data_IF_475212171519
#
_entry.id   IF_475212171519
#
_cell.length_a   1.000
_cell.length_b   1.000
_cell.length_c   1.000
_cell.angle_alpha   90.00
_cell.angle_beta   90.00
_cell.angle_gamma   90.00
#
_symmetry.space_group_name_H-M   'P 1'
#
loop_
_entity.id
_entity.type
_entity.pdbx_description
1 polymer ?
#
# COMPACT_ATOMS: atom_id res chain seq x y z
N UNK A 1 86.56 5.21 -45.97
CA UNK A 1 87.45 4.55 -45.26
C UNK A 1 87.52 4.43 -44.33
N UNK A 2 87.53 3.81 -42.91
CA UNK A 2 86.94 3.74 -41.59
C UNK A 2 85.87 4.37 -40.98
N UNK A 3 85.12 3.53 -40.36
CA UNK A 3 84.91 2.69 -39.18
C UNK A 3 84.62 3.50 -38.55
N UNK A 4 83.45 3.46 -37.40
CA UNK A 4 83.29 2.42 -36.66
C UNK A 4 81.84 2.57 -36.01
N UNK A 5 81.08 1.57 -35.49
CA UNK A 5 79.82 1.34 -35.05
C UNK A 5 79.84 1.70 -33.79
N UNK A 6 78.74 2.50 -33.20
CA UNK A 6 78.39 2.44 -31.92
C UNK A 6 76.93 2.03 -31.81
N UNK A 7 76.79 0.83 -31.88
CA UNK A 7 75.42 0.20 -31.15
C UNK A 7 75.30 0.23 -29.64
N UNK A 8 74.21 0.85 -28.84
CA UNK A 8 73.79 0.97 -27.40
C UNK A 8 72.58 0.27 -27.22
N UNK A 9 72.17 -0.88 -27.03
CA UNK A 9 71.15 -1.47 -26.61
C UNK A 9 70.64 -0.59 -25.40
N UNK A 10 68.89 -0.62 -26.03
CA UNK A 10 68.04 -1.01 -24.98
C UNK A 10 67.81 -1.18 -23.64
N UNK A 11 66.96 0.21 -22.93
CA UNK A 11 66.20 0.04 -21.68
C UNK A 11 65.03 0.25 -21.75
N UNK A 12 63.98 -0.34 -21.53
CA UNK A 12 62.57 -0.41 -21.19
C UNK A 12 62.22 0.78 -20.54
N UNK A 13 61.21 1.27 -20.30
CA UNK A 13 60.09 2.15 -19.46
C UNK A 13 58.53 2.15 -20.38
N UNK A 14 58.00 0.88 -20.09
CA UNK A 14 56.61 0.69 -19.93
C UNK A 14 55.96 1.56 -18.73
N UNK A 15 55.37 3.19 -18.96
CA UNK A 15 54.98 3.55 -18.37
C UNK A 15 53.82 4.00 -18.62
N UNK A 16 52.38 2.85 -18.35
CA UNK A 16 51.01 2.67 -18.57
C UNK A 16 50.39 4.21 -17.98
N UNK A 17 50.38 5.22 -18.40
CA UNK A 17 49.44 6.19 -17.79
C UNK A 17 48.02 5.73 -18.26
N UNK A 18 47.71 5.12 -16.60
CA UNK A 18 46.25 4.96 -16.91
C UNK A 18 45.74 6.37 -16.23
N UNK A 19 45.04 6.26 -17.37
CA UNK A 19 44.13 8.17 -17.18
C UNK A 19 43.16 7.68 -16.35
N UNK A 20 43.02 7.80 -14.66
CA UNK A 20 42.32 7.41 -14.00
C UNK A 20 41.17 9.03 -14.00
N UNK A 21 40.46 9.34 -14.97
CA UNK A 21 39.79 10.19 -15.37
C UNK A 21 38.69 10.14 -13.70
N UNK A 22 39.71 11.22 -12.81
CA UNK A 22 38.63 11.65 -11.66
C UNK A 22 37.57 13.01 -12.49
N UNK A 23 36.54 12.13 -12.55
CA UNK A 23 35.19 13.22 -13.11
C UNK A 23 34.73 14.19 -12.20
N UNK A 24 35.60 15.82 -11.77
CA UNK A 24 35.35 16.36 -11.47
C UNK A 24 33.86 17.21 -11.69
N UNK A 25 33.15 16.58 -10.70
CA UNK A 25 31.50 16.95 -10.62
C UNK A 25 31.38 18.33 -10.83
N UNK A 26 31.03 19.13 -11.79
CA UNK A 26 30.70 20.36 -12.23
C UNK A 26 29.71 21.01 -10.64
N UNK A 27 29.73 22.61 -10.41
CA UNK A 27 28.80 23.11 -9.30
C UNK A 27 27.41 22.76 -9.78
N UNK A 28 27.30 22.55 -10.85
CA UNK A 28 26.25 22.46 -11.40
C UNK A 28 25.23 21.35 -11.05
N UNK A 29 26.48 20.01 -11.15
CA UNK A 29 26.28 18.97 -10.88
C UNK A 29 25.77 18.38 -9.35
N UNK A 30 26.42 19.53 -8.56
CA UNK A 30 26.54 19.77 -7.32
C UNK A 30 24.99 20.22 -7.40
N UNK A 31 24.55 21.09 -7.20
CA UNK A 31 23.27 21.85 -7.51
C UNK A 31 21.96 20.79 -8.01
N UNK A 32 22.05 20.08 -8.90
CA UNK A 32 21.27 19.47 -9.15
C UNK A 32 20.88 18.04 -8.54
N UNK A 33 22.24 17.49 -7.91
CA UNK A 33 21.86 16.51 -7.19
C UNK A 33 21.07 16.88 -5.89
N UNK A 34 22.05 18.27 -5.00
CA UNK A 34 21.42 18.93 -4.34
C UNK A 34 19.87 18.95 -4.21
N UNK A 35 18.89 19.61 -5.71
CA UNK A 35 17.74 20.16 -6.01
C UNK A 35 17.01 18.71 -5.93
N UNK A 36 17.49 17.75 -6.72
CA UNK A 36 17.21 15.91 -6.53
C UNK A 36 16.85 15.42 -5.19
N UNK A 37 17.51 15.84 -4.16
CA UNK A 37 17.37 15.77 -2.75
C UNK A 37 16.46 16.39 -1.96
N UNK A 38 16.18 17.07 -2.42
CA UNK A 38 15.45 18.32 -1.92
C UNK A 38 14.03 18.16 -2.40
N UNK A 39 14.06 18.02 -3.71
CA UNK A 39 12.50 17.49 -3.76
C UNK A 39 12.63 16.23 -3.60
N UNK A 40 13.15 15.15 -3.49
CA UNK A 40 12.82 13.84 -3.02
C UNK A 40 12.21 13.57 -2.05
N UNK A 41 12.87 14.82 -0.90
CA UNK A 41 12.80 14.50 1.10
C UNK A 41 11.23 15.15 1.13
N UNK A 42 10.93 16.26 0.46
CA UNK A 42 10.06 17.07 0.29
C UNK A 42 8.57 16.26 -0.33
N UNK A 43 8.61 15.90 -1.31
CA UNK A 43 7.49 15.07 -1.38
C UNK A 43 7.63 13.46 -0.95
N UNK A 44 8.63 13.07 -0.02
CA UNK A 44 8.34 12.22 1.10
C UNK A 44 7.64 12.96 2.27
N UNK A 45 7.87 14.17 2.69
CA UNK A 45 7.13 14.66 3.78
C UNK A 45 6.05 14.84 3.28
N UNK A 46 5.22 15.41 1.92
CA UNK A 46 4.60 15.78 1.68
C UNK A 46 3.30 14.17 1.36
N UNK A 47 3.48 13.46 1.18
CA UNK A 47 2.90 11.85 0.90
C UNK A 47 2.72 11.41 2.58
N UNK A 48 3.86 11.85 3.49
CA UNK A 48 3.44 11.43 5.11
C UNK A 48 2.31 12.49 5.85
N UNK A 49 2.00 13.62 5.21
CA UNK A 49 1.39 14.44 5.79
C UNK A 49 0.20 14.37 5.25
N UNK A 50 -0.35 13.86 3.96
CA UNK A 50 -1.48 13.27 3.56
C UNK A 50 -1.76 12.26 4.28
N UNK A 51 -1.16 11.02 4.44
CA UNK A 51 -1.62 10.06 5.26
C UNK A 51 -1.59 10.03 6.41
N UNK A 52 -1.11 11.20 7.57
CA UNK A 52 -1.76 11.43 8.52
C UNK A 52 -2.66 12.42 8.83
N UNK A 53 -3.10 13.45 8.02
CA UNK A 53 -4.22 13.55 7.60
C UNK A 53 -5.55 13.20 7.70
N UNK A 54 -5.22 12.15 6.60
CA UNK A 54 -6.66 11.21 6.09
C UNK A 54 -6.70 9.90 7.40
N UNK A 55 -5.87 9.89 8.25
CA UNK A 55 -6.08 8.90 9.24
C UNK A 55 -6.72 9.45 10.88
N UNK A 56 -6.42 10.81 10.81
CA UNK A 56 -6.87 11.80 11.97
C UNK A 56 -8.57 12.32 11.65
N UNK A 57 -8.73 12.45 9.74
CA UNK A 57 -9.57 12.70 9.71
C UNK A 57 -10.85 11.64 9.38
N UNK A 58 -10.47 10.26 9.25
CA UNK A 58 -11.07 9.22 9.36
C UNK A 58 -11.37 8.78 10.80
N UNK A 59 -10.37 9.11 11.76
CA UNK A 59 -10.54 8.28 13.61
C UNK A 59 -11.65 10.26 14.04
N UNK A 60 -11.64 11.45 13.15
CA UNK A 60 -12.82 12.47 13.96
C UNK A 60 -14.19 12.05 12.85
N UNK A 61 -14.48 11.63 11.74
CA UNK A 61 -15.52 10.71 11.58
C UNK A 61 -16.19 10.09 12.11
N UNK A 62 -15.41 8.70 12.17
CA UNK A 62 -15.88 8.13 13.26
C UNK A 62 -16.05 8.61 15.08
N UNK A 63 -15.62 9.59 15.68
CA UNK A 63 -16.14 10.11 17.26
C UNK A 63 -17.49 10.83 16.73
N UNK A 64 -17.65 11.48 15.47
CA UNK A 64 -18.42 12.38 15.64
C UNK A 64 -19.79 11.68 15.36
N UNK A 65 -20.01 10.50 15.08
CA UNK A 65 -21.25 10.07 14.62
C UNK A 65 -21.65 8.80 15.46
N UNK A 66 -22.18 9.37 16.63
CA UNK A 66 -23.31 8.44 17.41
C UNK A 66 -24.25 7.91 16.52
N UNK A 67 -24.23 6.82 15.83
CA UNK A 67 -25.19 5.84 15.48
C UNK A 67 -26.27 5.33 16.19
N UNK A 68 -27.71 5.89 15.98
CA UNK A 68 -28.70 5.09 16.75
C UNK A 68 -28.39 3.32 16.87
N UNK A 69 -28.68 3.39 15.65
CA UNK A 69 -28.41 1.64 15.26
C UNK A 69 -26.81 1.25 14.86
N UNK A 70 -26.80 0.32 15.31
CA UNK A 70 -25.65 -0.59 15.12
C UNK A 70 -25.09 -0.74 14.05
N UNK A 71 -25.84 -1.30 13.24
CA UNK A 71 -26.03 -1.92 11.68
C UNK A 71 -25.77 -0.55 10.70
N UNK A 72 -26.11 0.78 11.20
CA UNK A 72 -25.79 1.87 10.73
C UNK A 72 -24.38 2.19 10.55
N UNK A 73 -23.86 1.81 12.14
CA UNK A 73 -22.53 2.29 12.17
C UNK A 73 -21.43 1.37 11.58
N UNK A 74 -22.21 0.05 11.43
CA UNK A 74 -21.09 -1.14 10.69
C UNK A 74 -21.15 -0.86 9.18
N UNK A 75 -22.14 -0.36 8.78
CA UNK A 75 -22.31 -0.20 7.67
C UNK A 75 -21.20 0.91 7.14
N UNK A 76 -21.63 2.46 8.18
CA UNK A 76 -20.90 3.87 7.30
C UNK A 76 -19.34 3.05 7.63
N UNK A 77 -18.43 2.30 9.00
CA UNK A 77 -17.92 1.96 8.78
C UNK A 77 -16.90 1.51 7.61
N UNK A 78 -17.29 0.62 7.14
CA UNK A 78 -17.26 -0.03 5.83
C UNK A 78 -17.36 0.86 4.68
N UNK A 79 -18.58 2.05 4.54
CA UNK A 79 -18.60 2.66 3.78
C UNK A 79 -16.89 3.99 3.58
N UNK A 80 -16.71 4.25 4.51
CA UNK A 80 -15.41 5.51 4.76
C UNK A 80 -14.32 4.10 4.36
N UNK A 81 -13.78 2.49 4.50
CA UNK A 81 -12.91 1.98 4.34
C UNK A 81 -13.22 1.67 2.96
N UNK A 82 -13.82 1.55 2.71
CA UNK A 82 -13.96 1.24 0.72
C UNK A 82 -13.72 2.62 0.02
N UNK A 83 -14.23 3.69 0.66
CA UNK A 83 -14.06 5.01 -0.30
C UNK A 83 -12.58 5.36 0.35
N UNK A 84 -11.66 4.82 0.73
CA UNK A 84 -9.92 4.87 1.40
C UNK A 84 -9.41 3.94 0.22
N UNK A 85 -10.21 2.58 0.35
CA UNK A 85 -9.47 1.74 -0.97
C UNK A 85 -9.59 2.51 -2.05
N UNK A 86 -10.88 3.06 -2.73
CA UNK A 86 -10.71 3.40 -3.27
C UNK A 86 -10.08 4.69 -3.72
N UNK A 87 -10.14 5.80 -3.14
CA UNK A 87 -9.12 6.93 -3.07
C UNK A 87 -7.36 6.68 -3.61
N UNK A 88 -6.82 5.86 -2.53
CA UNK A 88 -5.91 5.21 -2.75
C UNK A 88 -5.52 4.74 -4.51
N UNK A 89 -6.47 3.92 -4.73
CA UNK A 89 -6.48 3.02 -6.39
C UNK A 89 -6.15 4.42 -7.33
N UNK A 90 -7.42 5.93 -7.24
CA UNK A 90 -7.03 6.86 -7.91
C UNK A 90 -5.98 7.70 -7.62
N UNK A 91 -5.23 7.65 -6.51
CA UNK A 91 -3.43 7.92 -6.54
C UNK A 91 -2.51 7.39 -6.85
N UNK A 92 -2.37 6.09 -6.85
CA UNK A 92 -1.40 5.04 -7.83
C UNK A 92 -1.67 5.59 -8.91
N UNK A 93 -3.14 5.63 -9.44
CA UNK A 93 -3.51 6.01 -11.34
C UNK A 93 -2.75 7.10 -11.42
N UNK A 94 -3.37 8.00 -10.88
CA UNK A 94 -2.38 9.17 -11.21
C UNK A 94 -1.08 9.20 -11.06
N UNK A 95 -0.61 8.24 -10.50
CA UNK A 95 0.75 8.26 -10.28
C UNK A 95 1.72 7.12 -11.09
N UNK A 96 1.22 6.31 -12.05
CA UNK A 96 1.10 6.15 -13.36
C UNK A 96 1.57 4.54 -12.69
N UNK A 97 1.24 4.10 -11.65
CA UNK A 97 1.28 2.89 -11.00
C UNK A 97 -0.18 1.74 -11.09
N UNK A 98 -0.53 1.72 -12.50
CA UNK A 98 -1.60 0.77 -12.39
C UNK A 98 -1.68 -0.90 -11.63
N UNK A 99 -0.28 -1.98 -11.57
CA UNK A 99 -0.65 -2.78 -10.65
C UNK A 99 -0.90 -2.36 -9.72
N UNK A 100 -0.59 -1.20 -9.03
CA UNK A 100 -0.90 -1.18 -7.24
C UNK A 100 -2.42 -0.62 -7.58
N UNK A 101 -2.95 -0.43 -8.09
CA UNK A 101 -4.18 0.55 -8.16
C UNK A 101 -5.33 -0.69 -8.41
N UNK A 102 -4.49 -1.33 -9.56
CA UNK A 102 -5.75 -2.90 -9.80
C UNK A 102 -5.30 -3.83 -8.52
N UNK A 103 -4.09 -3.64 -7.92
CA UNK A 103 -4.16 -4.56 -6.19
C UNK A 103 -5.23 -4.14 -5.28
N UNK A 104 -5.41 -2.61 -5.05
CA UNK A 104 -6.25 -2.11 -4.76
C UNK A 104 -7.67 -2.41 -4.66
N UNK A 105 -8.12 -2.64 -5.94
CA UNK A 105 -9.28 -2.32 -6.42
C UNK A 105 -9.75 -3.58 -6.31
N UNK A 106 -8.84 -5.18 -5.90
CA UNK A 106 -9.03 -6.17 -6.27
C UNK A 106 -9.61 -6.33 -4.73
N UNK A 107 -9.08 -5.71 -3.53
CA UNK A 107 -9.30 -5.79 -2.38
C UNK A 107 -10.69 -5.29 -1.67
N UNK A 108 -11.04 -3.92 -2.77
CA UNK A 108 -11.87 -3.29 -2.57
C UNK A 108 -13.42 -4.04 -3.08
N UNK A 109 -12.89 -4.85 -4.19
CA UNK A 109 -14.05 -5.93 -4.29
C UNK A 109 -14.09 -6.92 -3.76
N UNK A 110 -12.78 -7.74 -3.09
CA UNK A 110 -13.35 -8.68 -1.81
C UNK A 110 -13.86 -8.38 -0.78
N UNK A 111 -13.32 -7.60 -0.59
CA UNK A 111 -14.75 -6.63 0.64
C UNK A 111 -15.52 -6.46 0.45
N UNK A 112 -16.22 -5.53 -0.78
CA UNK A 112 -18.31 -5.85 -1.04
C UNK A 112 -18.22 -7.05 -1.08
N UNK A 113 -17.96 -8.21 -1.88
CA UNK A 113 -18.24 -9.34 -1.83
C UNK A 113 -18.47 -10.06 -0.49
N UNK A 114 -17.38 -10.36 0.45
CA UNK A 114 -17.58 -10.65 2.01
C UNK A 114 -18.75 -9.87 2.39
N UNK A 115 -18.82 -8.50 2.51
CA UNK A 115 -20.32 -8.05 3.21
C UNK A 115 -21.49 -8.14 2.32
N UNK A 116 -21.97 -8.42 1.44
CA UNK A 116 -23.02 -8.57 0.26
C UNK A 116 -23.00 -10.03 1.19
N UNK A 117 -22.30 -11.21 1.56
CA UNK A 117 -22.38 -12.01 2.11
C UNK A 117 -23.17 -12.05 3.72
N UNK A 118 -22.53 -11.44 4.32
CA UNK A 118 -22.88 -11.22 5.70
C UNK A 118 -24.04 -10.06 5.47
N UNK A 119 -24.68 -9.64 4.60
CA UNK A 119 -26.00 -9.06 4.78
C UNK A 119 -27.15 -9.69 4.40
N UNK A 120 -26.29 -10.80 3.15
CA UNK A 120 -27.88 -11.88 3.37
C UNK A 120 -27.42 -12.95 4.36
N UNK A 121 -26.92 -12.65 5.08
CA UNK A 121 -26.66 -14.03 6.49
C UNK A 121 -27.45 -12.95 7.76
N UNK A 122 -27.29 -11.60 7.63
CA UNK A 122 -28.25 -10.65 8.53
C UNK A 122 -29.76 -10.96 8.22
N UNK A 123 -29.79 -10.36 6.84
CA UNK A 123 -31.48 -10.46 6.41
C UNK A 123 -32.17 -11.90 6.31
N UNK A 124 -31.32 -12.82 6.45
CA UNK A 124 -32.51 -14.25 6.46
C UNK A 124 -32.55 -14.83 8.02
N UNK A 125 -31.69 -14.19 8.89
CA UNK A 125 -31.45 -14.53 10.30
C UNK A 125 -32.67 -13.95 10.96
N UNK A 126 -32.79 -14.76 11.91
CA UNK A 126 -33.61 -14.11 13.42
C UNK A 126 -32.79 -12.93 14.45
N UNK A 127 -32.07 -13.66 14.30
CA UNK A 127 -30.61 -12.70 15.31
C UNK A 127 -30.29 -11.49 14.48
N UNK A 128 -30.44 -11.43 13.03
CA UNK A 128 -29.96 -10.50 12.32
C UNK A 128 -28.41 -10.12 12.53
N UNK A 129 -27.63 -8.98 12.58
CA UNK A 129 -26.43 -8.60 12.95
C UNK A 129 -25.54 -9.62 13.93
N UNK A 130 -26.54 -9.40 15.01
CA UNK A 130 -26.22 -10.41 16.00
C UNK A 130 -25.80 -11.67 15.51
N UNK A 131 -25.98 -12.45 15.22
CA UNK A 131 -25.96 -13.98 14.09
C UNK A 131 -24.71 -13.25 13.06
N UNK A 132 -24.97 -12.28 12.33
CA UNK A 132 -23.20 -11.87 11.43
C UNK A 132 -22.07 -11.68 12.41
N UNK A 133 -22.24 -11.51 13.70
CA UNK A 133 -21.20 -11.03 14.73
C UNK A 133 -20.39 -12.86 15.34
N UNK A 134 -21.25 -13.35 15.46
CA UNK A 134 -21.18 -15.00 15.86
C UNK A 134 -20.34 -15.62 15.07
N UNK A 135 -21.15 -15.37 13.79
CA UNK A 135 -20.56 -16.16 12.53
C UNK A 135 -19.36 -15.64 11.96
N UNK A 136 -18.83 -14.49 12.29
CA UNK A 136 -17.25 -13.62 12.10
C UNK A 136 -16.32 -14.19 12.87
N UNK A 137 -16.64 -14.59 14.49
CA UNK A 137 -15.83 -14.76 15.61
C UNK A 137 -15.53 -16.82 15.42
N UNK A 138 -16.25 -17.07 14.61
CA UNK A 138 -16.24 -18.69 14.52
C UNK A 138 -15.05 -18.96 13.18
N UNK A 139 -13.55 -18.62 13.74
CA UNK A 139 -11.97 -18.60 12.74
C UNK A 139 -12.20 -19.34 11.43
N UNK A 140 -13.52 -20.12 11.16
CA UNK A 140 -13.22 -21.47 10.40
C UNK A 140 -14.80 -21.11 9.28
N UNK A 141 -14.36 -19.74 8.27
CA UNK A 141 -15.93 -19.95 7.69
C UNK A 141 -15.34 -20.43 6.45
N UNK A 142 -15.12 -22.21 5.76
CA UNK A 142 -15.29 -22.35 4.32
C UNK A 142 -16.56 -22.30 3.99
N UNK A 143 -16.61 -22.13 2.86
CA UNK A 143 -18.27 -21.66 1.96
C UNK A 143 -18.65 -23.20 2.22
N UNK A 144 -18.11 -24.54 2.54
CA UNK A 144 -18.86 -25.70 2.07
C UNK A 144 -20.08 -25.84 3.59
N UNK A 145 -19.92 -25.11 4.70
CA UNK A 145 -20.34 -25.78 6.07
C UNK A 145 -21.25 -24.42 6.58
N UNK A 146 -21.54 -23.26 5.57
CA UNK A 146 -22.01 -21.74 5.95
C UNK A 146 -24.03 -22.34 6.44
N UNK A 147 -24.46 -23.72 6.30
CA UNK A 147 -26.10 -23.56 6.50
C UNK A 147 -26.09 -23.97 8.07
N UNK A 148 -24.98 -24.45 8.52
CA UNK A 148 -24.94 -25.25 9.94
C UNK A 148 -24.47 -24.42 10.52
N UNK A 149 -23.28 -23.22 10.40
CA UNK A 149 -22.97 -22.47 10.98
C UNK A 149 -23.78 -21.35 11.45
N UNK A 150 -24.39 -21.11 10.14
CA UNK A 150 -25.63 -19.57 10.56
C UNK A 150 -26.61 -20.04 11.33
N UNK A 151 -26.79 -21.78 11.53
CA UNK A 151 -28.62 -22.55 12.26
C UNK A 151 -27.82 -21.76 13.75
N UNK A 152 -26.37 -22.37 14.02
CA UNK A 152 -25.53 -22.26 14.97
C UNK A 152 -25.52 -21.23 15.58
N UNK A 153 -24.78 -20.18 15.21
CA UNK A 153 -24.69 -18.71 15.02
C UNK A 153 -26.41 -18.24 15.95
N UNK A 154 -27.22 -18.30 14.88
CA UNK A 154 -29.03 -17.90 15.47
C UNK A 154 -29.23 -18.65 16.82
N UNK A 155 -28.86 -19.70 16.83
CA UNK A 155 -29.26 -20.30 18.03
C UNK A 155 -28.69 -19.44 19.20
N UNK A 156 -27.10 -19.21 19.13
CA UNK A 156 -26.72 -18.37 19.82
C UNK A 156 -26.99 -16.92 20.18
N UNK A 157 -27.07 -16.25 19.03
CA UNK A 157 -27.76 -15.01 19.22
C UNK A 157 -29.12 -14.67 19.61
N UNK A 158 -30.51 -15.69 19.19
CA UNK A 158 -31.28 -15.65 20.00
C UNK A 158 -31.49 -15.52 21.71
N UNK A 159 -30.61 -16.39 22.29
CA UNK A 159 -30.31 -16.74 23.60
C UNK A 159 -29.17 -15.94 24.14
N UNK A 160 -29.07 -14.76 23.55
CA UNK A 160 -28.21 -13.75 23.84
C UNK A 160 -29.16 -12.67 24.21
#
# INVERSE_FOLDING_TARGET
>A
MSDMEEETLDLASEQGTSTRNTHEMSNADLFSLLKTYMDTRLSGIETSFTDTTHTLEKKVKKAENSFKFKGHQVQYELNVDLQDLVQRALDYLGRNKSDKAVTILNEALNTLKKRNKLIRIADKSEGGWKTVQEYLSDDLASDSEDEKKIRAADTRAVKS
#
